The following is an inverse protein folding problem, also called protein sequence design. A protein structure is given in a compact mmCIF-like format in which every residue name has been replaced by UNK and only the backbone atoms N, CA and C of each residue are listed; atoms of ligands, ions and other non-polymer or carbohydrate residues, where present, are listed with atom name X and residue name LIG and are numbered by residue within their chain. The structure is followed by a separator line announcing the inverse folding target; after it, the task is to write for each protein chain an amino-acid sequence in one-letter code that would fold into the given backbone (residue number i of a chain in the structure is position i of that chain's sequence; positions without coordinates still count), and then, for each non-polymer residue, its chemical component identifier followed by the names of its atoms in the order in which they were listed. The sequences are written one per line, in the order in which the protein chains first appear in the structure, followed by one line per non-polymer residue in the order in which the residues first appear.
data_IF_887874216501
#
_entry.id   IF_887874216501
#
_cell.length_a   1.000
_cell.length_b   1.000
_cell.length_c   1.000
_cell.angle_alpha   90.00
_cell.angle_beta   90.00
_cell.angle_gamma   90.00
#
_symmetry.space_group_name_H-M   'P 1'
#
loop_
_entity.id
_entity.type
_entity.pdbx_description
1 polymer ?
#
# COMPACT_ATOMS: atom_id res chain seq x y z
N UNK A 1 11.69 62.95 14.09
CA UNK A 1 11.10 62.54 12.73
C UNK A 1 11.10 61.34 12.70
N UNK A 2 9.86 60.42 12.95
CA UNK A 2 9.62 59.22 13.00
C UNK A 2 9.41 58.46 11.59
N UNK A 3 10.24 57.53 10.82
CA UNK A 3 10.66 56.98 10.37
C UNK A 3 9.39 56.00 10.11
N UNK A 4 7.96 55.46 10.05
CA UNK A 4 7.41 54.27 9.82
C UNK A 4 7.50 53.55 8.64
N UNK A 5 8.77 52.66 8.38
CA UNK A 5 8.39 51.42 7.63
C UNK A 5 8.91 50.38 7.54
N UNK A 6 8.46 48.55 8.50
CA UNK A 6 9.19 47.94 8.11
C UNK A 6 7.96 46.85 8.87
N UNK A 7 6.76 46.81 8.62
CA UNK A 7 5.81 46.21 8.48
C UNK A 7 5.25 45.31 7.25
N UNK A 8 6.15 44.40 6.53
CA UNK A 8 5.58 44.03 4.75
C UNK A 8 6.82 42.59 5.10
N UNK A 9 7.05 41.93 6.25
CA UNK A 9 8.11 40.85 6.68
C UNK A 9 7.61 39.47 7.24
N UNK A 10 6.21 39.72 7.49
CA UNK A 10 6.11 38.51 8.18
C UNK A 10 4.20 37.69 8.32
N UNK A 11 3.81 37.33 6.91
CA UNK A 11 3.08 37.15 6.05
C UNK A 11 3.61 36.17 5.20
N UNK A 12 4.62 35.48 5.22
CA UNK A 12 5.40 34.70 4.21
C UNK A 12 6.12 33.48 4.68
N UNK A 13 5.71 33.14 5.75
CA UNK A 13 6.50 32.13 6.63
C UNK A 13 4.95 31.26 7.25
N UNK A 14 4.37 31.03 6.83
CA UNK A 14 2.71 30.37 7.17
C UNK A 14 2.54 29.43 6.13
N UNK A 15 3.27 28.64 5.05
CA UNK A 15 3.15 28.05 4.04
C UNK A 15 3.98 27.42 3.69
N UNK A 16 4.89 26.61 4.44
CA UNK A 16 5.55 26.05 4.11
C UNK A 16 4.90 24.70 5.36
N UNK A 17 4.01 24.09 5.55
CA UNK A 17 4.13 23.34 6.64
C UNK A 17 2.87 22.25 5.46
N UNK A 18 2.67 22.76 4.44
CA UNK A 18 2.21 22.05 3.01
C UNK A 18 2.61 20.61 3.08
N UNK A 19 1.99 19.65 4.20
CA UNK A 19 2.36 18.15 4.08
C UNK A 19 3.31 17.72 3.10
N UNK A 20 4.63 17.37 3.77
CA UNK A 20 5.40 16.39 3.12
C UNK A 20 4.51 15.10 3.39
N UNK A 21 4.03 14.98 1.99
CA UNK A 21 2.96 13.55 1.80
C UNK A 21 4.20 12.18 1.75
N UNK A 22 3.27 11.49 2.95
CA UNK A 22 4.03 10.43 3.44
C UNK A 22 4.15 9.49 2.35
N UNK A 23 5.68 9.35 1.28
CA UNK A 23 5.97 8.71 0.46
C UNK A 23 5.98 7.18 0.84
N UNK A 24 5.47 5.56 0.59
CA UNK A 24 5.39 4.78 0.39
C UNK A 24 6.86 4.04 0.84
N UNK A 25 7.17 3.07 2.16
CA UNK A 25 8.16 2.28 1.79
C UNK A 25 8.32 1.25 0.79
N UNK A 26 7.13 0.75 0.05
CA UNK A 26 6.95 -0.62 -0.84
C UNK A 26 5.99 0.05 -1.70
N UNK A 27 6.56 0.04 -2.84
CA UNK A 27 5.02 0.50 -3.70
C UNK A 27 5.12 -1.29 -4.51
N UNK A 28 4.02 -2.09 -5.00
CA UNK A 28 3.97 -2.74 -5.58
C UNK A 28 2.94 -2.46 -7.11
N UNK A 29 3.46 -2.23 -8.19
CA UNK A 29 2.50 -1.98 -9.42
C UNK A 29 2.24 -3.12 -10.35
N UNK A 30 2.81 -3.97 -10.64
CA UNK A 30 2.63 -5.14 -11.32
C UNK A 30 2.70 -4.69 -12.85
N UNK A 31 3.39 -3.38 -13.22
CA UNK A 31 3.12 -3.11 -14.49
C UNK A 31 4.30 -3.76 -15.56
N UNK A 32 5.60 -3.71 -14.75
CA UNK A 32 6.74 -4.50 -15.57
C UNK A 32 6.61 -5.75 -14.93
N UNK A 33 7.05 -6.06 -13.95
CA UNK A 33 7.02 -6.94 -13.10
C UNK A 33 6.26 -7.25 -11.76
N UNK A 34 6.89 -8.71 -11.10
CA UNK A 34 6.21 -8.54 -9.83
C UNK A 34 6.68 -7.89 -8.50
N UNK A 35 8.31 -7.34 -8.98
CA UNK A 35 9.11 -6.97 -8.07
C UNK A 35 8.35 -5.71 -7.03
N UNK A 36 8.57 -5.20 -5.50
CA UNK A 36 8.33 -4.15 -5.23
C UNK A 36 9.25 -2.95 -5.40
N UNK A 37 8.99 -1.54 -5.76
CA UNK A 37 9.76 -0.74 -5.48
C UNK A 37 9.71 -0.16 -4.44
N UNK A 38 11.09 0.18 -3.35
CA UNK A 38 10.88 1.08 -2.37
C UNK A 38 12.25 1.88 -2.00
N UNK A 39 12.21 2.81 -1.14
CA UNK A 39 13.89 3.02 -0.94
C UNK A 39 15.01 1.66 -1.02
N UNK A 40 16.05 2.62 -1.71
CA UNK A 40 17.39 1.16 -2.31
C UNK A 40 17.11 0.72 -3.09
N UNK A 41 16.06 0.78 -4.04
CA UNK A 41 15.39 0.08 -5.32
C UNK A 41 14.57 -1.04 -5.39
N UNK A 42 14.55 -1.76 -6.30
CA UNK A 42 14.11 -3.02 -6.99
C UNK A 42 14.03 -3.91 -5.24
N UNK A 43 12.91 -4.57 -4.73
CA UNK A 43 12.73 -5.78 -3.75
C UNK A 43 11.98 -6.78 -4.30
N UNK A 44 13.04 -8.07 -4.41
CA UNK A 44 12.42 -9.25 -5.01
C UNK A 44 11.42 -10.01 -4.80
N UNK A 45 10.60 -9.89 -5.59
CA UNK A 45 9.30 -10.52 -5.19
C UNK A 45 9.47 -12.26 -5.01
N UNK A 46 8.94 -13.33 -4.36
CA UNK A 46 8.82 -14.96 -4.10
C UNK A 46 7.43 -14.90 -4.40
N UNK A 47 7.58 -15.68 -5.82
CA UNK A 47 5.90 -15.86 -6.58
C UNK A 47 5.63 -17.49 -5.63
N UNK A 48 4.23 -17.54 -5.59
CA UNK A 48 3.84 -18.83 -4.69
C UNK A 48 3.07 -19.44 -6.06
N UNK A 49 2.76 -20.51 -6.18
CA UNK A 49 2.29 -21.22 -7.31
C UNK A 49 2.55 -20.21 -8.27
N UNK A 50 0.84 -19.86 -8.86
CA UNK A 50 1.23 -18.98 -10.34
C UNK A 50 0.66 -18.06 -10.48
N UNK A 51 0.89 -16.79 -9.90
CA UNK A 51 0.42 -15.43 -9.72
C UNK A 51 -0.04 -15.03 -11.22
N UNK A 52 -1.24 -14.06 -11.24
CA UNK A 52 -1.82 -13.79 -12.72
C UNK A 52 -1.70 -12.95 -12.95
N UNK A 53 -1.97 -11.89 -14.04
CA UNK A 53 -1.80 -10.76 -13.33
C UNK A 53 -3.36 -9.52 -14.75
N UNK A 54 -3.95 -9.24 -14.31
CA UNK A 54 -4.70 -8.98 -15.12
C UNK A 54 -5.16 -6.86 -15.71
N UNK A 55 -5.99 -6.61 -15.80
CA UNK A 55 -5.81 -5.01 -15.95
C UNK A 55 -6.61 -4.42 -14.83
N UNK A 56 -6.05 -3.59 -14.39
CA UNK A 56 -6.11 -3.45 -12.83
C UNK A 56 -6.95 -1.64 -12.77
N UNK A 57 -7.16 -1.19 -11.93
CA UNK A 57 -8.11 0.12 -11.89
C UNK A 57 -7.29 1.34 -12.50
N UNK A 58 -5.66 1.36 -12.09
CA UNK A 58 -4.73 2.04 -13.16
C UNK A 58 -3.49 0.74 -13.28
N UNK A 59 -3.14 0.62 -14.66
CA UNK A 59 -1.80 -0.25 -15.41
C UNK A 59 -2.32 -1.80 -14.95
N UNK A 60 -1.51 -2.76 -13.94
CA UNK A 60 -2.13 -3.97 -14.29
C UNK A 60 -2.54 -4.53 -12.53
N UNK A 61 -3.17 -5.49 -12.02
CA UNK A 61 -3.24 -5.76 -10.88
C UNK A 61 -2.68 -7.40 -10.64
N UNK A 62 -2.60 -7.84 -9.57
CA UNK A 62 -2.58 -9.01 -9.10
C UNK A 62 -4.17 -9.81 -8.87
N UNK A 63 -4.39 -10.73 -9.91
CA UNK A 63 -5.84 -11.81 -9.48
C UNK A 63 -5.39 -12.54 -8.32
N UNK A 64 -5.99 -12.76 -7.41
CA UNK A 64 -5.84 -13.57 -6.51
C UNK A 64 -7.75 -14.11 -6.40
N UNK A 65 -6.90 -15.41 -5.79
CA UNK A 65 -8.43 -16.41 -5.84
C UNK A 65 -8.20 -17.89 -6.09
N UNK A 66 -9.07 -18.57 -6.44
CA UNK A 66 -8.79 -20.50 -6.36
C UNK A 66 -8.08 -20.86 -7.73
N UNK A 67 -6.99 -21.49 -7.43
CA UNK A 67 -6.25 -21.55 -8.69
C UNK A 67 -5.33 -20.60 -9.05
N UNK A 68 -5.08 -19.40 -8.45
CA UNK A 68 -4.10 -18.31 -8.98
C UNK A 68 -3.15 -18.57 -7.43
N UNK A 69 -1.61 -18.22 -7.73
CA UNK A 69 -0.95 -18.13 -7.06
C UNK A 69 -0.98 -16.27 -6.31
N UNK A 70 -0.05 -16.40 -5.23
CA UNK A 70 0.42 -14.93 -4.27
C UNK A 70 1.73 -14.51 -4.91
N UNK A 71 1.98 -13.60 -4.16
CA UNK A 71 3.23 -12.71 -4.22
C UNK A 71 3.94 -12.78 -2.64
N UNK A 72 4.88 -12.94 -2.36
CA UNK A 72 5.61 -12.67 -0.98
C UNK A 72 6.68 -11.82 -1.36
N UNK A 73 7.17 -11.09 0.04
CA UNK A 73 8.26 -10.12 -0.23
C UNK A 73 8.83 -10.16 1.23
N UNK A 74 10.30 -9.55 1.32
CA UNK A 74 10.91 -9.91 2.41
C UNK A 74 10.21 -8.52 3.25
N UNK A 75 10.38 -8.94 4.23
CA UNK A 75 9.36 -7.67 5.60
C UNK A 75 10.22 -6.49 6.12
N UNK A 76 11.35 -7.06 5.62
CA UNK A 76 12.81 -5.97 6.46
C UNK A 76 13.04 -4.77 5.42
N UNK A 77 12.56 -3.66 6.05
CA UNK A 77 12.67 -2.43 5.63
C UNK A 77 11.13 -2.06 4.97
N UNK A 78 10.10 -3.02 4.90
CA UNK A 78 9.41 -2.45 3.72
C UNK A 78 8.20 -2.49 5.11
N UNK A 79 7.99 -3.47 6.75
CA UNK A 79 7.54 -3.50 7.23
C UNK A 79 7.48 -2.70 8.82
N UNK A 80 6.79 -2.62 9.78
CA UNK A 80 7.16 -1.83 10.91
C UNK A 80 6.19 -2.39 11.88
N UNK A 81 6.76 -2.99 12.97
CA UNK A 81 5.70 -4.11 13.48
C UNK A 81 5.05 -2.61 14.78
N UNK A 82 5.64 -2.03 14.78
CA UNK A 82 4.98 -1.18 15.87
C UNK A 82 4.02 -0.06 14.80
N UNK A 83 4.11 0.53 13.86
CA UNK A 83 3.07 1.27 12.96
C UNK A 83 3.14 1.14 11.52
N UNK A 84 2.64 1.48 10.54
CA UNK A 84 2.18 1.41 9.26
C UNK A 84 0.72 1.85 8.89
N UNK A 85 1.01 2.32 7.24
CA UNK A 85 -0.14 2.32 6.71
C UNK A 85 -0.43 1.45 5.36
N UNK A 86 -1.21 0.90 5.39
CA UNK A 86 -1.26 0.26 3.67
C UNK A 86 -2.58 0.48 2.57
N UNK A 87 -2.47 1.14 1.64
CA UNK A 87 -3.19 1.01 0.67
C UNK A 87 -3.24 0.39 -0.68
N UNK A 88 -4.60 0.11 -1.41
CA UNK A 88 -4.30 -0.42 -2.55
C UNK A 88 -6.07 -0.42 -3.02
N UNK A 89 -5.85 -0.94 -4.29
CA UNK A 89 -7.12 -0.99 -5.11
C UNK A 89 -7.64 -2.46 -5.20
N UNK A 90 -9.23 -2.59 -4.33
CA UNK A 90 -9.57 -3.81 -4.39
C UNK A 90 -10.40 -4.18 -5.36
N UNK A 91 -10.62 -5.11 -6.23
CA UNK A 91 -11.92 -4.97 -7.27
C UNK A 91 -12.47 -6.64 -7.16
N UNK A 92 -13.73 -6.41 -6.56
CA UNK A 92 -14.83 -8.26 -6.55
C UNK A 92 -14.37 -8.66 -8.31
N UNK A 93 -14.00 -9.89 -8.28
CA UNK A 93 -14.37 -10.40 -9.91
C UNK A 93 -15.63 -11.37 -9.83
N UNK A 94 -15.90 -11.92 -8.37
CA UNK A 94 -16.53 -13.07 -9.31
C UNK A 94 -17.27 -13.31 -7.45
N UNK A 95 -16.80 -12.57 -6.74
CA UNK A 95 -17.68 -12.52 -5.61
C UNK A 95 -18.54 -10.73 -5.35
N UNK A 96 -19.30 -10.89 -3.95
CA UNK A 96 -20.22 -9.84 -3.80
C UNK A 96 -19.96 -9.49 -2.04
N UNK A 97 -19.76 -8.29 -2.37
CA UNK A 97 -19.49 -7.27 -0.87
C UNK A 97 -20.06 -8.47 0.55
N UNK A 98 -21.37 -8.61 0.13
CA UNK A 98 -22.17 -9.44 0.91
C UNK A 98 -22.23 -10.84 1.10
N UNK A 99 -21.28 -11.41 0.46
CA UNK A 99 -21.01 -12.86 0.37
C UNK A 99 -19.86 -13.31 1.87
N UNK A 100 -20.41 -14.29 2.41
CA UNK A 100 -19.98 -14.64 3.80
C UNK A 100 -18.56 -15.76 3.67
N UNK A 101 -17.75 -14.92 3.03
CA UNK A 101 -16.01 -15.54 2.72
C UNK A 101 -15.31 -14.85 3.69
N UNK A 102 -14.08 -14.92 4.06
CA UNK A 102 -13.20 -15.15 4.84
C UNK A 102 -11.90 -14.56 3.29
N UNK A 103 -12.31 -12.64 2.97
CA UNK A 103 -10.99 -12.56 2.02
C UNK A 103 -9.51 -11.82 2.33
N UNK A 104 -8.67 -12.43 2.20
CA UNK A 104 -7.07 -11.70 2.37
C UNK A 104 -6.82 -11.19 1.83
N UNK A 105 -6.59 -9.59 1.78
CA UNK A 105 -5.64 -8.89 0.72
C UNK A 105 -4.07 -8.82 0.46
N UNK A 106 -3.77 -8.44 2.00
CA UNK A 106 -2.50 -8.30 2.22
C UNK A 106 -2.16 -9.44 3.94
N UNK A 107 -1.28 -10.03 4.10
CA UNK A 107 -1.24 -10.71 5.52
C UNK A 107 0.53 -10.63 5.53
N UNK A 108 1.08 -10.71 6.74
CA UNK A 108 2.74 -11.72 6.90
C UNK A 108 2.63 -11.88 8.62
N UNK A 109 3.06 -13.36 8.83
CA UNK A 109 3.30 -13.76 9.87
C UNK A 109 4.11 -13.83 10.76
N UNK A 110 4.53 -13.86 11.72
CA UNK A 110 5.97 -14.12 12.19
C UNK A 110 5.69 -13.85 14.04
N UNK A 111 6.41 -12.75 14.83
CA UNK A 111 5.96 -12.78 16.12
C UNK A 111 4.21 -12.94 16.35
N UNK A 112 3.78 -12.27 15.37
CA UNK A 112 2.33 -11.87 15.12
C UNK A 112 1.82 -11.67 13.73
N UNK A 113 0.85 -11.62 13.69
CA UNK A 113 -0.17 -11.58 12.32
C UNK A 113 -0.89 -10.12 12.22
N UNK A 114 -0.55 -9.49 10.67
CA UNK A 114 -1.27 -8.61 10.31
C UNK A 114 -2.04 -9.52 9.49
N UNK A 115 -3.28 -8.33 9.30
CA UNK A 115 -3.95 -9.05 8.23
C UNK A 115 -4.57 -7.66 8.21
N UNK A 116 -4.79 -6.98 6.36
CA UNK A 116 -5.65 -6.33 5.57
C UNK A 116 -6.74 -7.53 4.91
N UNK A 117 -8.07 -7.52 5.60
CA UNK A 117 -8.87 -8.24 4.94
C UNK A 117 -10.49 -7.62 5.24
N UNK A 118 -11.31 -8.78 3.90
CA UNK A 118 -12.70 -8.17 4.46
C UNK A 118 -13.17 -9.34 5.35
N UNK A 119 -13.50 -8.53 6.86
CA UNK A 119 -13.88 -9.15 7.89
C UNK A 119 -15.11 -10.21 7.65
N UNK A 120 -15.45 -11.02 8.28
CA UNK A 120 -16.66 -11.93 8.30
C UNK A 120 -16.35 -12.31 9.53
N UNK A 121 -18.16 -12.17 10.39
CA UNK A 121 -18.17 -12.86 11.43
C UNK A 121 -19.53 -13.70 11.20
N UNK A 122 -19.04 -15.03 10.91
CA UNK A 122 -20.37 -15.90 11.03
C UNK A 122 -20.98 -16.30 12.42
N UNK A 123 -22.50 -15.91 12.07
CA UNK A 123 -23.17 -16.76 13.49
C UNK A 123 -22.95 -18.00 13.57
#
# INVERSE_FOLDING_TARGET
MARITAIVGLWALLVSAALAQTKPVATMSFDNDLNAVGPGGARSAFPIGKPDLAAGKVGKALKSGPGTGYVEYATEGILNIAAGTVEMWVCPLDWTPDEEKFHVFFETRGEGALYLYKYYQGT
#
